data_IF_888729892479
#
_entry.id   IF_888729892479
#
_cell.length_a   1.000
_cell.length_b   1.000
_cell.length_c   1.000
_cell.angle_alpha   90.00
_cell.angle_beta   90.00
_cell.angle_gamma   90.00
#
_symmetry.space_group_name_H-M   'P 1'
#
loop_
_entity.id
_entity.type
_entity.pdbx_description
1 polymer ?
#
# COMPACT_ATOMS: atom_id res chain seq x y z
N UNK A 1 1.77 -4.02 -32.65
CA UNK A 1 0.21 -3.75 -32.67
C UNK A 1 0.11 -3.88 -31.01
N UNK A 2 0.70 -3.58 -30.25
CA UNK A 2 0.46 -3.70 -28.63
C UNK A 2 -1.22 -4.05 -28.08
N UNK A 3 -1.39 -5.36 -27.81
CA UNK A 3 -3.48 -5.94 -27.39
C UNK A 3 -3.41 -5.41 -26.54
N UNK A 4 -4.37 -4.12 -26.31
CA UNK A 4 -4.93 -3.42 -24.81
C UNK A 4 -5.44 -4.86 -24.30
N UNK A 5 -5.31 -4.66 -22.84
CA UNK A 5 -5.72 -5.20 -21.79
C UNK A 5 -7.20 -5.18 -21.53
N UNK A 6 -8.17 -5.85 -21.33
CA UNK A 6 -9.54 -5.91 -20.56
C UNK A 6 -9.71 -5.28 -19.44
N UNK A 7 -10.31 -4.06 -19.80
CA UNK A 7 -10.46 -3.39 -18.19
C UNK A 7 -11.89 -4.52 -17.31
N UNK A 8 -11.58 -5.32 -16.70
CA UNK A 8 -12.85 -6.42 -16.07
C UNK A 8 -12.67 -6.91 -14.72
N UNK A 9 -11.83 -6.23 -14.11
CA UNK A 9 -11.47 -6.32 -12.70
C UNK A 9 -13.07 -5.25 -12.17
N UNK A 10 -13.29 -6.70 -11.61
CA UNK A 10 -14.73 -5.96 -10.44
C UNK A 10 -14.17 -5.59 -9.10
N UNK A 11 -14.81 -4.37 -8.71
CA UNK A 11 -14.47 -4.21 -6.97
C UNK A 11 -14.44 -5.66 -6.18
N UNK A 12 -14.86 -6.65 -5.97
CA UNK A 12 -14.53 -7.89 -5.57
C UNK A 12 -13.14 -8.32 -6.01
N UNK A 13 -12.93 -8.22 -7.00
CA UNK A 13 -11.89 -8.72 -7.84
C UNK A 13 -10.55 -7.91 -6.83
N UNK A 14 -10.77 -6.81 -7.03
CA UNK A 14 -9.73 -5.74 -6.80
C UNK A 14 -9.31 -5.97 -5.24
N UNK A 15 -10.86 -5.75 -4.25
CA UNK A 15 -10.39 -6.34 -2.86
C UNK A 15 -9.94 -7.35 -2.23
N UNK A 16 -9.96 -8.80 -3.32
CA UNK A 16 -9.62 -10.43 -3.18
C UNK A 16 -8.27 -10.06 -3.59
N UNK A 17 -7.62 -9.23 -4.60
CA UNK A 17 -6.22 -8.96 -4.65
C UNK A 17 -5.19 -8.20 -3.97
N UNK A 18 -6.13 -7.48 -3.36
CA UNK A 18 -5.55 -5.98 -2.44
C UNK A 18 -5.20 -6.83 -0.83
N UNK A 19 -6.28 -7.52 -0.45
CA UNK A 19 -6.30 -8.20 0.53
C UNK A 19 -5.56 -9.24 1.06
N UNK A 20 -5.49 -10.10 -0.22
CA UNK A 20 -4.55 -11.38 -0.53
C UNK A 20 -3.31 -10.64 -0.91
N UNK A 21 -2.72 -10.19 -0.98
CA UNK A 21 -1.53 -9.14 -0.94
C UNK A 21 -0.62 -8.67 0.78
N UNK A 22 -2.17 -7.52 1.08
CA UNK A 22 -1.70 -7.22 2.84
C UNK A 22 -1.76 -8.44 3.34
N UNK A 23 -2.33 -9.42 3.29
CA UNK A 23 -2.34 -10.59 4.55
C UNK A 23 -1.50 -11.80 4.28
N UNK A 24 -0.04 -10.58 4.49
CA UNK A 24 1.63 -11.90 3.56
C UNK A 24 1.90 -12.39 5.12
N UNK A 25 3.19 -12.89 4.86
CA UNK A 25 3.94 -13.46 5.95
C UNK A 25 4.31 -12.29 7.07
N UNK A 26 4.74 -11.34 7.09
CA UNK A 26 4.71 -10.17 8.11
C UNK A 26 3.04 -9.87 9.01
N UNK A 27 2.28 -10.81 8.99
CA UNK A 27 0.90 -10.79 9.50
C UNK A 27 1.20 -11.99 10.55
N UNK A 28 1.95 -13.09 10.30
CA UNK A 28 2.37 -14.25 10.85
C UNK A 28 3.43 -13.99 12.08
N UNK A 29 4.15 -13.11 11.79
CA UNK A 29 5.60 -12.99 12.70
C UNK A 29 5.28 -11.90 13.37
N UNK A 30 4.99 -10.69 13.08
CA UNK A 30 4.99 -9.26 13.41
C UNK A 30 4.49 -8.93 14.31
N UNK A 31 2.82 -9.89 14.91
CA UNK A 31 2.20 -9.72 16.00
C UNK A 31 2.67 -10.60 17.08
N UNK A 32 3.14 -12.07 16.87
CA UNK A 32 4.62 -12.02 17.65
C UNK A 32 5.84 -11.33 18.52
N UNK A 33 5.94 -10.73 17.86
CA UNK A 33 7.12 -9.82 17.98
C UNK A 33 6.85 -8.76 18.87
N UNK A 34 5.45 -8.13 18.67
CA UNK A 34 4.75 -6.61 19.15
C UNK A 34 4.21 -7.57 20.58
N UNK A 35 4.18 -9.17 20.53
CA UNK A 35 3.73 -9.37 21.63
C UNK A 35 4.61 -9.58 22.72
N UNK A 36 5.64 -10.06 21.99
CA UNK A 36 6.78 -10.18 23.50
C UNK A 36 7.27 -8.45 24.08
N UNK A 37 6.63 -7.10 23.02
CA UNK A 37 7.22 -5.91 23.47
C UNK A 37 5.88 -5.54 24.18
N UNK A 38 4.87 -5.75 23.71
CA UNK A 38 3.50 -4.74 24.87
C UNK A 38 2.99 -5.70 25.75
N UNK A 39 3.02 -7.08 25.13
CA UNK A 39 2.02 -8.32 26.09
C UNK A 39 0.62 -7.94 25.55
N UNK A 40 -0.59 -8.23 26.56
CA UNK A 40 -1.94 -8.19 26.38
C UNK A 40 -1.86 -6.93 25.91
N UNK A 41 -1.18 -5.54 25.96
CA UNK A 41 -1.71 -4.29 25.50
C UNK A 41 -1.68 -4.18 24.03
N UNK A 42 -0.73 -5.28 22.97
CA UNK A 42 -0.98 -5.32 21.91
C UNK A 42 -2.20 -4.68 21.10
N UNK A 43 -3.54 -5.11 21.29
CA UNK A 43 -4.79 -4.65 20.49
C UNK A 43 -4.72 -2.97 21.34
N UNK A 44 -4.43 -2.21 21.97
CA UNK A 44 -4.19 -0.75 21.74
C UNK A 44 -3.36 -0.01 20.83
N UNK A 45 -2.43 -0.76 20.80
CA UNK A 45 -1.05 -0.64 20.04
C UNK A 45 -1.65 -0.92 18.75
N UNK A 46 -2.11 -1.89 18.24
CA UNK A 46 -3.26 -2.29 17.09
C UNK A 46 -3.93 -0.71 16.84
N UNK A 47 -4.59 -0.52 17.25
CA UNK A 47 -6.07 0.48 17.36
C UNK A 47 -5.15 1.82 17.06
N UNK A 48 -4.42 2.33 18.10
CA UNK A 48 -3.32 3.30 17.74
C UNK A 48 -2.57 3.49 16.46
N UNK A 49 -1.61 2.34 15.99
CA UNK A 49 -1.26 2.21 14.88
C UNK A 49 -2.69 2.37 13.48
N UNK A 50 -3.37 1.60 13.84
CA UNK A 50 -4.40 1.85 12.82
C UNK A 50 -5.18 2.95 12.55
N UNK A 51 -5.31 3.95 13.60
CA UNK A 51 -5.65 5.59 13.82
C UNK A 51 -4.56 6.35 13.06
N UNK A 52 -3.48 6.27 13.14
CA UNK A 52 -2.20 6.75 12.75
C UNK A 52 -1.88 6.51 11.09
N UNK A 53 -2.30 5.41 10.64
CA UNK A 53 -2.95 4.75 9.69
C UNK A 53 -3.53 5.62 8.32
N UNK A 54 -4.67 5.87 9.53
CA UNK A 54 -5.97 6.87 8.35
C UNK A 54 -5.57 7.98 7.56
N UNK A 55 -4.46 9.47 7.53
CA UNK A 55 -4.16 10.29 6.86
C UNK A 55 -3.51 9.70 5.48
N UNK A 56 -2.23 8.86 5.83
CA UNK A 56 -1.79 8.01 5.01
C UNK A 56 -2.90 7.41 3.86
N UNK A 57 -3.65 6.54 4.73
CA UNK A 57 -4.87 5.96 3.09
C UNK A 57 -5.57 6.77 2.38
N UNK A 58 -5.97 7.84 3.34
CA UNK A 58 -7.18 8.97 2.80
C UNK A 58 -6.39 9.90 1.72
N UNK A 59 -5.10 9.86 1.80
CA UNK A 59 -3.87 10.48 0.99
C UNK A 59 -3.93 10.04 -0.17
N UNK A 60 -3.44 8.46 0.10
CA UNK A 60 -3.39 7.59 -1.20
C UNK A 60 -4.56 7.50 -1.53
N UNK A 61 -5.91 7.33 -1.43
CA UNK A 61 -7.25 7.24 -2.16
C UNK A 61 -7.02 8.72 -2.98
N UNK A 62 -6.77 9.93 -2.39
CA UNK A 62 -7.04 10.83 -3.09
C UNK A 62 -6.28 10.97 -4.87
N UNK A 63 -4.98 10.10 -4.77
CA UNK A 63 -4.13 10.40 -5.62
C UNK A 63 -4.34 9.05 -6.70
N UNK A 64 -4.86 7.92 -6.17
CA UNK A 64 -5.64 7.00 -6.86
C UNK A 64 -6.60 7.50 -7.81
N UNK A 65 -7.78 8.13 -6.80
CA UNK A 65 -8.58 8.69 -8.13
C UNK A 65 -8.22 9.53 -8.98
N UNK A 66 -7.76 10.93 -8.60
CA UNK A 66 -6.72 11.81 -9.09
C UNK A 66 -6.60 11.30 -10.47
N UNK A 67 -5.70 10.19 -10.77
CA UNK A 67 -4.10 9.63 -10.69
C UNK A 67 -4.53 8.30 -11.21
N UNK A 68 -5.34 7.88 -12.21
CA UNK A 68 -6.19 6.24 -12.51
C UNK A 68 -5.16 6.01 -13.46
N UNK A 69 -3.70 5.48 -13.21
CA UNK A 69 -2.84 4.80 -13.92
C UNK A 69 -1.86 4.20 -13.24
N UNK A 70 -1.72 3.22 -14.52
CA UNK A 70 -0.84 2.06 -13.91
C UNK A 70 0.82 2.58 -13.43
N UNK A 71 0.77 2.29 -12.05
CA UNK A 71 2.53 2.93 -11.84
C UNK A 71 3.05 2.93 -10.20
N UNK A 72 1.63 2.92 -9.43
CA UNK A 72 1.79 3.26 -7.75
C UNK A 72 2.60 4.75 -7.51
N UNK A 73 2.87 4.05 -6.43
CA UNK A 73 3.91 5.23 -5.90
C UNK A 73 4.79 5.97 -6.85
N UNK A 74 5.08 5.38 -7.14
CA UNK A 74 6.74 6.00 -8.21
C UNK A 74 5.66 6.92 -9.29
N UNK A 75 4.95 6.51 -9.72
CA UNK A 75 3.92 7.65 -10.48
C UNK A 75 3.87 8.59 -10.06
N UNK A 76 3.32 9.21 -8.81
CA UNK A 76 2.56 9.82 -8.06
C UNK A 76 3.97 10.86 -7.73
N UNK A 77 5.11 10.36 -7.48
CA UNK A 77 6.31 10.93 -7.22
C UNK A 77 6.71 11.42 -8.33
N UNK A 78 6.77 10.45 -9.28
CA UNK A 78 7.26 10.99 -10.79
C UNK A 78 6.79 12.61 -10.93
N UNK A 79 5.38 12.61 -11.27
CA UNK A 79 4.25 13.34 -11.39
C UNK A 79 4.24 14.61 -10.93
N UNK A 80 4.59 14.72 -9.46
CA UNK A 80 4.74 15.82 -8.63
C UNK A 80 6.04 16.31 -8.39
N UNK A 81 7.08 15.48 -8.30
CA UNK A 81 9.05 15.79 -7.69
C UNK A 81 9.59 16.01 -8.84
N UNK A 82 8.96 14.85 -10.13
CA UNK A 82 10.10 14.96 -11.59
C UNK A 82 10.63 13.40 -11.06
N UNK A 83 11.44 13.47 -12.55
CA UNK A 83 12.33 11.99 -12.81
C UNK A 83 13.21 11.17 -12.28
N UNK A 84 13.74 12.26 -11.06
CA UNK A 84 14.97 11.56 -10.61
C UNK A 84 14.48 11.01 -8.94
N UNK A 85 13.79 11.84 -8.58
CA UNK A 85 12.44 11.30 -6.99
C UNK A 85 11.79 9.94 -7.50
N UNK A 86 11.10 10.40 -8.67
CA UNK A 86 10.17 9.04 -8.98
C UNK A 86 11.39 7.76 -9.37
N UNK A 87 12.21 7.63 -9.92
CA UNK A 87 13.28 6.65 -10.10
C UNK A 87 13.72 5.90 -8.46
N UNK A 88 14.13 6.77 -7.86
CA UNK A 88 14.71 6.61 -6.85
C UNK A 88 13.40 6.06 -5.78
N UNK A 89 11.78 6.52 -5.87
CA UNK A 89 11.18 6.03 -5.20
C UNK A 89 10.33 4.38 -6.12
N UNK A 90 10.79 4.24 -7.10
CA UNK A 90 10.81 2.96 -8.07
C UNK A 90 11.41 1.86 -7.37
N UNK A 91 12.88 2.53 -7.14
CA UNK A 91 13.99 1.35 -6.81
C UNK A 91 13.63 1.48 -5.07
N UNK A 92 13.35 2.17 -4.12
CA UNK A 92 13.00 1.78 -3.00
C UNK A 92 11.80 0.96 -2.76
N UNK A 93 10.74 0.80 -3.58
CA UNK A 93 9.49 0.25 -3.30
C UNK A 93 10.21 -1.61 -3.69
N UNK A 94 10.69 -1.21 -4.87
CA UNK A 94 11.39 -2.80 -5.19
C UNK A 94 12.16 -2.94 -4.11
N UNK A 95 12.63 -2.39 -3.25
CA UNK A 95 14.02 -2.96 -2.40
C UNK A 95 12.81 -3.33 -0.71
N UNK A 96 11.98 -3.26 -0.69
CA UNK A 96 10.42 -2.92 0.18
C UNK A 96 10.29 -4.44 0.74
#
# INVERSE_FOLDING_TARGET
MARSLKKKLSLIDIFCVSTGAMISSGLFVLPALAYAKAGPGIIVSYVLAAILCIPAVVSTAELVTAMPRAGGDYFYIMRGFGPLLGTIAGFSSWFS
#
